data_IF_781821793890
#
_entry.id   IF_781821793890
#
_cell.length_a   1.000
_cell.length_b   1.000
_cell.length_c   1.000
_cell.angle_alpha   90.00
_cell.angle_beta   90.00
_cell.angle_gamma   90.00
#
_symmetry.space_group_name_H-M   'P 1'
#
loop_
_entity.id
_entity.type
_entity.pdbx_description
1 polymer ?
#
# COMPACT_ATOMS: atom_id res chain seq x y z
N UNK A 1 8.96 -10.86 17.53
CA UNK A 1 9.78 -11.37 17.02
C UNK A 1 8.93 -11.54 15.65
N UNK A 2 9.83 -11.40 14.44
CA UNK A 2 9.25 -11.32 13.24
C UNK A 2 10.16 -12.30 12.40
N UNK A 3 9.25 -13.08 11.68
CA UNK A 3 9.70 -13.88 10.24
C UNK A 3 9.70 -13.17 8.83
N UNK A 4 10.52 -13.31 8.07
CA UNK A 4 10.25 -12.97 6.49
C UNK A 4 11.12 -13.44 6.36
N UNK A 5 10.26 -14.39 4.87
CA UNK A 5 10.93 -15.10 3.77
C UNK A 5 10.22 -14.02 2.48
N UNK A 6 11.00 -14.25 1.36
CA UNK A 6 11.08 -13.83 0.14
C UNK A 6 12.01 -14.19 -0.87
N UNK A 7 12.04 -14.24 -1.89
CA UNK A 7 12.73 -14.61 -3.23
C UNK A 7 13.21 -13.60 -3.82
N UNK A 8 14.75 -13.35 -4.32
CA UNK A 8 15.63 -12.72 -5.35
C UNK A 8 16.25 -13.47 -6.23
N UNK A 9 16.22 -13.23 -7.18
CA UNK A 9 17.41 -14.15 -8.04
C UNK A 9 17.49 -15.83 -8.06
N UNK A 10 15.94 -16.46 -7.97
CA UNK A 10 15.87 -17.25 -7.66
C UNK A 10 16.28 -18.32 -6.70
N UNK A 11 16.67 -17.09 -5.79
CA UNK A 11 17.17 -17.95 -4.41
C UNK A 11 15.98 -16.97 -3.05
N UNK A 12 15.60 -18.25 -2.35
CA UNK A 12 14.71 -17.69 -1.35
C UNK A 12 15.43 -18.16 0.19
N UNK A 13 15.13 -16.60 0.51
CA UNK A 13 15.65 -16.07 1.84
C UNK A 13 14.50 -15.79 3.03
N UNK A 14 15.08 -16.95 4.05
CA UNK A 14 14.72 -16.86 5.33
C UNK A 14 15.20 -16.28 6.18
N UNK A 15 14.62 -15.17 7.17
CA UNK A 15 15.27 -14.16 8.16
C UNK A 15 14.17 -14.23 9.27
N UNK A 16 14.85 -14.80 10.68
CA UNK A 16 13.94 -14.40 11.78
C UNK A 16 14.65 -13.37 12.56
N UNK A 17 13.86 -12.35 13.06
CA UNK A 17 14.24 -11.28 13.89
C UNK A 17 13.84 -11.12 14.82
N UNK A 18 14.76 -11.28 16.11
CA UNK A 18 14.13 -10.75 17.49
C UNK A 18 14.93 -10.01 17.91
N UNK A 19 13.71 -9.54 18.58
CA UNK A 19 14.11 -7.30 19.16
C UNK A 19 14.01 -7.81 20.36
N UNK A 20 15.01 -7.01 21.35
CA UNK A 20 14.93 -6.87 22.77
C UNK A 20 15.04 -5.56 23.50
N UNK A 21 13.79 -5.39 23.62
CA UNK A 21 14.03 -3.86 24.42
C UNK A 21 14.54 -3.76 25.70
N UNK A 22 15.71 -3.89 26.31
CA UNK A 22 16.16 -3.84 27.56
C UNK A 22 16.64 -2.37 27.80
N UNK A 23 16.48 -1.69 28.89
CA UNK A 23 17.04 -0.91 29.60
C UNK A 23 18.84 -1.15 29.83
N UNK A 24 19.65 -2.23 29.50
CA UNK A 24 20.63 -2.98 29.50
C UNK A 24 21.19 -3.42 28.70
N UNK A 25 22.34 -4.11 28.67
CA UNK A 25 23.18 -4.49 27.57
C UNK A 25 22.53 -6.40 27.40
N UNK A 26 22.51 -6.96 26.40
CA UNK A 26 21.57 -8.08 26.39
C UNK A 26 23.22 -9.10 26.59
N UNK A 27 22.28 -9.74 27.40
CA UNK A 27 23.38 -11.06 27.79
C UNK A 27 23.69 -12.23 26.62
N UNK A 28 24.18 -13.01 26.82
CA UNK A 28 24.91 -14.08 26.09
C UNK A 28 23.51 -15.64 26.26
N UNK A 29 22.92 -15.58 27.58
CA UNK A 29 21.82 -16.05 27.63
C UNK A 29 20.75 -15.90 26.52
N UNK A 30 20.88 -14.66 26.17
CA UNK A 30 19.40 -14.40 25.51
C UNK A 30 19.75 -14.47 23.85
N UNK A 31 21.36 -14.54 23.62
CA UNK A 31 21.41 -14.76 22.60
C UNK A 31 21.83 -16.18 21.86
N UNK A 32 22.09 -17.29 22.98
CA UNK A 32 22.11 -18.67 23.22
C UNK A 32 20.77 -19.01 23.46
N UNK A 33 19.71 -18.64 23.44
CA UNK A 33 18.16 -18.97 23.33
C UNK A 33 17.97 -18.56 22.11
N UNK A 34 17.79 -17.55 21.69
CA UNK A 34 17.61 -17.63 20.21
C UNK A 34 18.50 -18.37 19.04
N UNK A 35 19.94 -18.76 19.46
CA UNK A 35 20.66 -19.73 18.41
C UNK A 35 19.92 -20.65 18.60
N UNK A 36 19.13 -21.40 19.38
CA UNK A 36 18.52 -22.47 19.85
C UNK A 36 17.15 -22.52 18.87
N UNK A 37 16.66 -21.32 18.92
CA UNK A 37 15.37 -21.41 17.81
C UNK A 37 15.82 -21.60 16.66
N UNK A 38 16.97 -20.93 16.19
CA UNK A 38 17.50 -20.91 14.88
C UNK A 38 17.50 -22.31 14.45
N UNK A 39 18.52 -22.83 15.00
CA UNK A 39 19.07 -24.47 14.88
C UNK A 39 18.09 -25.67 14.49
N UNK A 40 16.48 -25.43 15.55
CA UNK A 40 15.25 -25.99 15.07
C UNK A 40 15.05 -25.63 13.59
N UNK A 41 15.24 -24.56 12.91
CA UNK A 41 15.07 -24.09 11.72
C UNK A 41 15.88 -24.56 10.29
N UNK A 42 15.89 -24.92 9.37
CA UNK A 42 16.38 -24.92 8.11
C UNK A 42 16.67 -23.77 7.31
N UNK A 43 17.54 -23.59 6.92
CA UNK A 43 17.96 -22.54 6.18
C UNK A 43 17.70 -21.17 6.89
N UNK A 44 17.21 -20.69 7.74
CA UNK A 44 17.11 -19.50 8.75
C UNK A 44 18.21 -18.28 9.18
N UNK A 45 18.38 -17.73 8.19
CA UNK A 45 19.30 -16.33 9.07
C UNK A 45 18.55 -16.05 10.24
N UNK A 46 19.25 -15.91 11.40
CA UNK A 46 19.38 -14.68 12.67
C UNK A 46 19.45 -13.24 12.31
N UNK A 47 18.81 -12.22 12.77
CA UNK A 47 19.02 -11.20 13.58
C UNK A 47 18.53 -10.64 14.50
N UNK A 48 19.49 -10.70 15.68
CA UNK A 48 18.96 -9.62 17.06
C UNK A 48 18.82 -8.04 16.89
N UNK A 49 18.13 -7.52 17.61
CA UNK A 49 18.27 -5.81 17.20
C UNK A 49 18.00 -5.55 18.95
N UNK A 50 18.30 -4.76 19.28
CA UNK A 50 18.21 -4.17 20.68
C UNK A 50 18.46 -2.36 20.50
N UNK A 51 18.14 -1.88 21.68
CA UNK A 51 18.47 -0.31 21.82
C UNK A 51 19.65 0.09 22.63
N UNK A 52 20.14 -1.19 23.20
CA UNK A 52 21.59 -0.33 24.16
C UNK A 52 22.44 -1.31 24.09
N UNK A 53 22.84 -2.35 23.51
CA UNK A 53 23.77 -3.12 23.14
C UNK A 53 24.06 -4.45 23.53
N UNK A 54 25.21 -4.87 23.46
CA UNK A 54 25.47 -6.18 23.40
C UNK A 54 26.54 -6.93 24.61
N UNK A 55 26.47 -7.63 25.50
CA UNK A 55 27.88 -7.79 25.97
C UNK A 55 28.64 -8.20 25.36
N UNK A 56 30.08 -8.31 25.20
CA UNK A 56 31.31 -8.90 24.76
C UNK A 56 31.00 -10.36 24.65
N UNK A 57 30.66 -11.40 25.14
CA UNK A 57 30.49 -12.95 25.27
C UNK A 57 29.34 -12.55 24.32
N UNK A 58 27.94 -11.81 24.15
CA UNK A 58 26.96 -12.25 23.39
C UNK A 58 27.36 -11.71 21.94
N UNK A 59 28.32 -10.75 21.90
CA UNK A 59 28.74 -10.33 20.44
C UNK A 59 29.40 -11.73 20.21
N UNK A 60 30.51 -11.54 20.82
CA UNK A 60 31.16 -13.22 20.10
C UNK A 60 30.84 -14.13 19.81
N UNK A 61 29.65 -14.88 20.77
CA UNK A 61 29.02 -15.93 20.26
C UNK A 61 27.94 -15.54 18.90
N UNK A 62 27.41 -14.19 18.89
CA UNK A 62 26.56 -13.98 18.04
C UNK A 62 27.44 -14.17 16.39
N UNK A 63 28.72 -13.49 16.35
CA UNK A 63 30.00 -13.56 15.41
C UNK A 63 29.91 -15.11 15.03
N UNK A 64 30.41 -16.32 15.93
CA UNK A 64 30.71 -17.52 16.16
C UNK A 64 29.46 -18.38 15.37
N UNK A 65 28.50 -18.31 15.75
CA UNK A 65 27.55 -18.71 15.23
C UNK A 65 26.74 -18.06 13.77
N UNK A 66 27.06 -17.26 13.38
CA UNK A 66 26.54 -16.27 12.30
C UNK A 66 24.93 -15.45 12.42
N UNK A 67 25.35 -14.50 13.67
CA UNK A 67 23.66 -14.17 14.17
C UNK A 67 24.02 -12.95 13.94
N UNK A 68 23.41 -12.13 12.87
CA UNK A 68 23.57 -10.83 12.83
C UNK A 68 22.89 -10.19 14.44
N UNK A 69 23.94 -9.66 15.08
CA UNK A 69 23.73 -8.39 16.01
C UNK A 69 23.90 -6.89 15.65
N UNK A 70 22.18 -6.20 15.89
CA UNK A 70 22.03 -5.15 15.39
C UNK A 70 21.89 -3.52 16.42
N UNK A 71 22.47 -2.72 16.68
CA UNK A 71 22.18 -2.31 17.95
C UNK A 71 21.04 -0.92 17.55
N UNK A 72 20.45 -0.48 17.33
CA UNK A 72 19.51 0.56 17.28
C UNK A 72 19.16 1.71 17.93
N UNK A 73 20.57 2.45 18.13
CA UNK A 73 21.11 3.89 19.48
C UNK A 73 21.54 4.77 18.66
N UNK A 74 21.16 5.64 18.97
CA UNK A 74 22.18 6.86 18.42
C UNK A 74 24.21 6.80 18.71
N UNK A 75 24.28 7.13 18.08
CA UNK A 75 26.48 6.74 18.35
C UNK A 75 26.70 7.74 20.06
N UNK A 76 27.63 7.52 20.59
CA UNK A 76 28.01 7.61 21.67
C UNK A 76 29.45 8.87 21.11
N UNK A 77 29.91 9.64 22.13
CA UNK A 77 30.79 10.32 22.09
C UNK A 77 32.00 9.21 21.63
N UNK A 78 32.77 9.89 20.54
CA UNK A 78 33.96 9.19 19.34
C UNK A 78 32.86 8.60 18.42
N UNK A 79 32.31 7.97 18.36
CA UNK A 79 31.47 7.37 17.50
C UNK A 79 30.68 8.04 16.24
N UNK A 80 31.06 7.93 15.07
CA UNK A 80 30.58 8.59 14.11
C UNK A 80 29.68 7.73 13.15
N UNK A 81 28.42 8.76 12.74
CA UNK A 81 27.31 7.72 11.32
C UNK A 81 28.05 8.20 10.46
N UNK A 82 28.68 7.31 9.70
CA UNK A 82 29.18 6.68 8.40
C UNK A 82 28.28 6.95 7.21
N UNK A 83 26.74 6.86 7.39
CA UNK A 83 25.85 6.96 6.44
C UNK A 83 24.38 7.29 7.11
N UNK A 84 23.60 8.32 6.72
CA UNK A 84 22.29 8.13 6.25
C UNK A 84 21.44 7.88 5.71
N UNK A 85 20.35 7.53 5.82
CA UNK A 85 19.34 7.00 4.58
C UNK A 85 18.07 7.51 5.18
N UNK A 86 17.20 8.54 4.80
CA UNK A 86 15.90 9.15 4.77
C UNK A 86 15.50 8.81 3.85
N UNK A 87 14.35 7.83 3.93
CA UNK A 87 12.98 7.31 2.75
C UNK A 87 11.78 8.41 3.37
N UNK A 88 12.08 9.53 1.92
CA UNK A 88 10.61 10.27 2.52
C UNK A 88 9.87 9.85 0.99
N UNK A 89 8.11 9.19 0.79
CA UNK A 89 7.50 8.65 -0.14
C UNK A 89 6.10 9.62 -0.74
N UNK A 90 6.19 9.95 -0.76
CA UNK A 90 5.17 11.48 -1.27
C UNK A 90 4.57 10.77 -2.36
N UNK A 91 3.34 10.39 -1.65
CA UNK A 91 2.58 9.65 -2.46
C UNK A 91 1.41 10.73 -3.03
N UNK A 92 0.70 10.96 -4.24
CA UNK A 92 -0.15 11.26 -4.68
C UNK A 92 -0.96 10.34 -5.10
N UNK A 93 -2.49 9.98 -4.35
CA UNK A 93 -3.21 9.46 -5.09
C UNK A 93 -4.60 9.62 -6.71
N UNK A 94 -4.66 9.80 -7.33
CA UNK A 94 -4.99 9.89 -8.57
C UNK A 94 -6.52 9.06 -8.81
N UNK A 95 -7.35 9.45 -7.91
CA UNK A 95 -9.04 9.02 -7.92
C UNK A 95 -9.72 8.64 -9.55
N UNK A 96 -10.01 7.95 -10.14
CA UNK A 96 -11.06 7.74 -11.58
C UNK A 96 -12.10 7.47 -10.90
N UNK A 97 -13.21 8.34 -10.84
CA UNK A 97 -14.75 8.27 -10.26
C UNK A 97 -15.61 8.80 -11.83
N UNK A 98 -17.17 8.14 -11.66
CA UNK A 98 -17.83 8.24 -12.36
C UNK A 98 -19.50 8.69 -12.31
N UNK A 99 -19.46 9.52 -12.89
CA UNK A 99 -21.01 10.09 -12.42
C UNK A 99 -22.14 8.71 -13.27
N UNK A 100 -22.80 8.60 -12.10
CA UNK A 100 -23.86 6.96 -12.70
C UNK A 100 -25.40 8.05 -13.71
N UNK A 101 -25.57 7.83 -14.73
CA UNK A 101 -27.25 7.92 -15.14
C UNK A 101 -27.95 7.02 -14.39
N UNK A 102 -28.32 7.79 -13.20
CA UNK A 102 -29.45 7.53 -12.32
C UNK A 102 -30.74 6.88 -12.72
N UNK A 103 -31.41 7.71 -13.71
CA UNK A 103 -32.78 7.07 -14.45
C UNK A 103 -32.22 5.55 -15.43
N UNK A 104 -31.39 5.47 -15.83
CA UNK A 104 -30.81 4.38 -16.82
C UNK A 104 -30.43 3.54 -15.13
N UNK A 105 -29.77 3.96 -14.18
CA UNK A 105 -29.33 2.71 -13.55
C UNK A 105 -31.26 2.37 -12.71
N UNK A 106 -31.79 3.39 -12.21
CA UNK A 106 -33.10 2.64 -12.01
C UNK A 106 -33.90 1.62 -13.12
N UNK A 107 -33.80 1.71 -13.88
CA UNK A 107 -34.62 0.83 -15.30
C UNK A 107 -33.43 -0.34 -15.54
N UNK A 108 -32.90 -0.28 -14.68
CA UNK A 108 -31.66 -1.87 -14.88
C UNK A 108 -31.65 -2.16 -13.78
N UNK A 109 -32.36 -2.22 -12.43
CA UNK A 109 -32.40 -2.37 -11.20
C UNK A 109 -31.15 -2.39 -10.27
N UNK A 110 -30.15 -1.16 -10.75
CA UNK A 110 -29.08 -0.91 -9.86
C UNK A 110 -29.16 0.00 -8.80
N UNK A 111 -28.91 -0.75 -7.73
CA UNK A 111 -29.25 0.32 -6.51
C UNK A 111 -28.21 1.08 -5.86
N UNK A 112 -27.44 2.89 -6.49
CA UNK A 112 -26.09 3.17 -6.70
C UNK A 112 -26.43 3.65 -4.94
N UNK A 113 -27.33 3.52 -4.38
CA UNK A 113 -27.02 4.33 -2.90
C UNK A 113 -26.89 3.18 -1.80
N UNK A 114 -27.40 2.02 -2.27
CA UNK A 114 -26.64 0.68 -1.56
C UNK A 114 -25.33 0.52 -1.59
N UNK A 115 -24.93 0.95 -3.22
CA UNK A 115 -23.28 0.51 -3.49
C UNK A 115 -22.74 1.65 -3.04
N UNK A 116 -22.89 2.74 -2.87
CA UNK A 116 -22.24 3.94 -2.31
C UNK A 116 -22.18 3.61 -0.64
N UNK A 117 -23.63 2.83 -0.05
CA UNK A 117 -23.32 2.41 1.54
C UNK A 117 -21.71 1.66 1.82
N UNK A 118 -21.99 0.62 0.54
CA UNK A 118 -21.28 -0.44 0.99
C UNK A 118 -19.42 0.42 0.77
N UNK A 119 -19.53 1.13 -0.56
CA UNK A 119 -18.27 2.05 -0.35
C UNK A 119 -17.58 2.60 0.78
N UNK A 120 -18.51 3.31 1.60
CA UNK A 120 -18.12 3.82 2.97
C UNK A 120 -17.59 2.64 3.52
N UNK A 121 -18.53 1.87 3.93
CA UNK A 121 -17.82 0.62 4.51
C UNK A 121 -16.66 -0.01 4.25
N UNK A 122 -16.82 0.16 3.65
CA UNK A 122 -14.98 -0.58 2.73
C UNK A 122 -13.90 0.79 3.14
N UNK A 123 -14.18 1.64 3.50
CA UNK A 123 -13.63 2.65 4.26
C UNK A 123 -12.89 2.57 5.56
N UNK A 124 -11.41 2.84 5.88
CA UNK A 124 -11.43 2.59 7.45
C UNK A 124 -9.96 3.63 7.45
N UNK A 125 -10.62 4.43 8.21
CA UNK A 125 -12.27 5.19 9.48
C UNK A 125 -13.22 4.86 8.64
N UNK A 126 -14.40 4.62 8.77
CA UNK A 126 -15.24 4.97 7.84
C UNK A 126 -15.66 6.27 7.82
N UNK A 127 -15.88 6.87 6.56
CA UNK A 127 -15.54 8.84 6.69
C UNK A 127 -16.76 9.09 6.01
N UNK A 128 -18.06 8.13 5.44
CA UNK A 128 -19.03 8.87 5.02
C UNK A 128 -18.74 10.11 3.44
N UNK A 129 -17.73 9.42 2.76
CA UNK A 129 -17.12 10.00 2.03
C UNK A 129 -17.99 9.71 0.53
N UNK A 130 -18.28 8.36 0.47
CA UNK A 130 -19.20 7.64 -0.93
C UNK A 130 -20.87 7.88 -0.53
N UNK A 131 -21.09 8.08 0.58
CA UNK A 131 -23.10 8.17 0.64
C UNK A 131 -23.55 9.47 0.24
N UNK A 132 -22.35 10.55 0.05
CA UNK A 132 -23.09 11.23 -0.55
C UNK A 132 -22.69 11.98 -1.89
N UNK A 133 -21.07 11.38 -2.15
CA UNK A 133 -20.37 11.60 -3.09
C UNK A 133 -21.87 11.61 -4.66
N UNK A 134 -21.56 13.12 -5.63
CA UNK A 134 -21.82 12.66 -6.76
C UNK A 134 -21.32 11.57 -7.73
N UNK A 135 -20.01 11.31 -7.70
CA UNK A 135 -18.91 10.74 -8.61
C UNK A 135 -18.51 9.79 -7.63
N UNK A 136 -18.90 8.49 -8.32
CA UNK A 136 -18.13 7.40 -7.48
C UNK A 136 -16.84 6.44 -8.20
N UNK A 137 -17.10 5.38 -7.73
CA UNK A 137 -15.17 4.78 -8.10
C UNK A 137 -16.32 3.48 -8.57
N UNK A 138 -15.92 3.14 -9.56
CA UNK A 138 -16.39 1.73 -10.41
C UNK A 138 -15.38 0.90 -10.71
N UNK A 139 -15.46 -0.62 -10.55
CA UNK A 139 -14.38 -1.24 -10.81
C UNK A 139 -14.88 -1.81 -12.28
N UNK A 140 -14.01 -1.11 -13.11
CA UNK A 140 -13.60 -1.10 -14.51
C UNK A 140 -13.05 -2.33 -15.09
N UNK A 141 -13.82 -3.52 -16.23
CA UNK A 141 -12.93 -4.22 -16.80
C UNK A 141 -12.25 -4.30 -17.56
N UNK A 142 -12.15 -2.52 -18.05
CA UNK A 142 -11.06 -2.09 -19.29
C UNK A 142 -11.24 -0.84 -19.19
N UNK A 143 -10.15 0.12 -19.45
CA UNK A 143 -9.82 1.23 -19.67
C UNK A 143 -10.43 1.95 -20.74
N UNK A 144 -12.09 1.59 -21.45
CA UNK A 144 -12.70 2.39 -22.52
C UNK A 144 -14.00 2.27 -22.43
N UNK A 145 -14.31 3.31 -22.76
CA UNK A 145 -15.76 3.86 -22.87
C UNK A 145 -16.10 3.66 -24.01
N UNK A 146 -17.50 3.08 -24.00
CA UNK A 146 -18.42 2.63 -25.35
C UNK A 146 -19.74 3.75 -25.60
N UNK A 147 -20.47 4.15 -26.42
CA UNK A 147 -21.30 4.22 -26.96
C UNK A 147 -22.36 3.22 -26.45
N UNK A 148 -23.81 3.02 -26.85
CA UNK A 148 -24.64 1.77 -26.88
C UNK A 148 -24.36 0.99 -27.96
N UNK A 149 -23.50 1.28 -29.22
CA UNK A 149 -23.81 0.65 -29.90
C UNK A 149 -22.68 -0.60 -29.72
N UNK A 150 -21.92 -0.19 -28.10
CA UNK A 150 -20.60 -0.80 -28.15
C UNK A 150 -19.26 -0.62 -28.82
N UNK A 151 -19.66 0.23 -29.26
CA UNK A 151 -18.66 1.19 -30.08
C UNK A 151 -17.41 2.11 -29.11
N UNK A 152 -15.78 2.20 -29.11
CA UNK A 152 -15.43 2.41 -28.47
C UNK A 152 -15.42 3.51 -28.93
N UNK A 153 -15.28 4.94 -27.95
CA UNK A 153 -15.30 6.19 -28.24
C UNK A 153 -14.62 6.90 -27.02
N UNK A 154 -13.70 6.19 -25.86
CA UNK A 154 -13.08 7.01 -25.26
C UNK A 154 -11.94 5.89 -25.09
N UNK A 155 -10.36 6.68 -25.22
CA UNK A 155 -9.66 5.75 -23.97
C UNK A 155 -9.29 6.50 -22.55
N UNK A 156 -9.35 5.63 -21.94
CA UNK A 156 -9.84 6.45 -19.77
C UNK A 156 -8.22 6.60 -20.10
N UNK A 157 -7.01 6.09 -20.55
CA UNK A 157 -5.66 5.81 -20.09
C UNK A 157 -5.41 7.32 -20.99
N UNK A 158 -5.63 7.40 -22.36
CA UNK A 158 -5.03 8.88 -22.58
C UNK A 158 -5.71 10.09 -22.09
N UNK A 159 -6.94 10.08 -21.61
CA UNK A 159 -7.50 11.10 -20.96
C UNK A 159 -6.58 11.41 -19.43
N UNK A 160 -6.19 10.23 -19.11
CA UNK A 160 -5.46 10.54 -17.67
C UNK A 160 -3.51 10.65 -18.41
N UNK A 161 -3.04 10.54 -19.52
CA UNK A 161 -1.91 10.61 -19.92
C UNK A 161 -1.97 12.13 -19.73
N UNK A 162 -2.96 12.86 -21.00
CA UNK A 162 -2.91 14.02 -20.93
C UNK A 162 -3.50 15.07 -19.59
N UNK A 163 -3.42 14.56 -18.50
CA UNK A 163 -3.44 15.10 -17.01
C UNK A 163 -2.17 15.81 -16.75
N UNK A 164 -1.92 16.77 -16.00
CA UNK A 164 -0.98 17.58 -15.30
C UNK A 164 -0.53 16.76 -14.71
N UNK A 165 0.96 16.36 -14.37
CA UNK A 165 1.38 15.81 -13.34
C UNK A 165 1.08 15.62 -11.49
N UNK A 166 1.22 16.59 -11.77
CA UNK A 166 0.68 17.58 -10.18
C UNK A 166 -0.40 18.29 -10.09
N UNK A 167 -1.63 18.00 -9.14
CA UNK A 167 -3.23 18.74 -9.20
C UNK A 167 -2.67 20.62 -8.53
N UNK A 168 -3.29 21.16 -9.74
CA UNK A 168 -3.50 22.55 -9.36
C UNK A 168 -4.66 22.85 -9.34
N UNK A 169 -5.57 22.46 -9.13
CA UNK A 169 -7.24 22.64 -8.84
C UNK A 169 -8.28 21.51 -8.21
N UNK A 170 -8.84 22.07 -7.04
CA UNK A 170 -9.24 21.07 -5.70
C UNK A 170 -10.42 20.25 -6.28
N UNK A 171 -11.24 21.00 -7.45
CA UNK A 171 -12.23 20.61 -8.24
C UNK A 171 -12.31 18.81 -8.90
N UNK A 172 -11.12 18.97 -9.24
CA UNK A 172 -10.77 17.48 -10.51
C UNK A 172 -10.78 17.93 -11.82
N UNK A 173 -10.44 17.18 -12.75
CA UNK A 173 -11.03 17.27 -13.90
C UNK A 173 -11.78 16.55 -14.13
N UNK A 174 -12.95 17.21 -15.26
CA UNK A 174 -14.03 16.49 -15.34
C UNK A 174 -14.73 16.32 -16.89
N UNK A 175 -14.67 14.66 -17.46
CA UNK A 175 -15.20 14.90 -18.96
C UNK A 175 -17.03 14.15 -19.22
N UNK A 176 -17.51 15.04 -19.45
CA UNK A 176 -19.00 14.61 -19.85
C UNK A 176 -19.09 13.77 -20.89
N UNK A 177 -20.49 13.10 -21.12
CA UNK A 177 -21.02 12.24 -22.23
C UNK A 177 -22.53 12.36 -22.27
N UNK A 178 -22.80 12.16 -23.37
CA UNK A 178 -24.36 11.93 -23.88
C UNK A 178 -24.43 10.69 -23.70
N UNK A 179 -23.80 9.84 -24.12
CA UNK A 179 -24.39 8.54 -24.06
C UNK A 179 -23.15 7.47 -23.80
N UNK A 180 -22.53 6.80 -23.23
CA UNK A 180 -21.69 6.33 -22.54
C UNK A 180 -21.77 5.20 -21.77
N UNK A 181 -21.08 4.36 -21.86
CA UNK A 181 -21.05 2.79 -21.41
C UNK A 181 -19.24 2.38 -20.90
N UNK A 182 -19.60 2.26 -19.79
CA UNK A 182 -18.21 1.86 -18.82
C UNK A 182 -19.06 -0.46 -18.86
N UNK A 183 -17.79 -0.86 -19.01
CA UNK A 183 -17.81 -2.28 -18.25
C UNK A 183 -16.86 -2.71 -16.97
N UNK A 184 -18.29 -3.16 -16.23
CA UNK A 184 -18.24 -3.66 -14.86
C UNK A 184 -18.14 -4.88 -14.90
N UNK A 185 -17.81 -5.60 -13.93
CA UNK A 185 -18.42 -6.78 -13.12
C UNK A 185 -19.70 -7.14 -13.31
N UNK A 186 -20.51 -6.48 -13.24
CA UNK A 186 -21.80 -6.16 -13.25
C UNK A 186 -22.61 -5.68 -14.21
N UNK A 187 -21.63 -5.68 -15.29
CA UNK A 187 -22.26 -5.36 -17.09
C UNK A 187 -22.10 -4.00 -17.56
N UNK A 188 -22.26 -3.69 -18.54
CA UNK A 188 -22.48 -2.29 -18.55
C UNK A 188 -23.28 -1.24 -18.34
N UNK A 189 -22.70 -0.30 -17.40
CA UNK A 189 -23.10 0.60 -16.66
C UNK A 189 -23.18 2.06 -17.42
N UNK A 190 -24.16 2.47 -17.57
CA UNK A 190 -24.32 3.90 -18.33
C UNK A 190 -24.08 5.23 -16.94
N UNK A 191 -23.40 5.89 -17.86
CA UNK A 191 -22.02 6.98 -16.88
C UNK A 191 -22.53 8.79 -17.82
N UNK A 192 -22.47 9.59 -17.17
CA UNK A 192 -22.59 11.01 -17.51
C UNK A 192 -21.44 11.37 -17.51
N UNK A 193 -20.50 11.48 -16.73
CA UNK A 193 -19.51 11.66 -16.54
C UNK A 193 -17.93 10.87 -16.10
N UNK A 194 -17.16 11.42 -16.31
CA UNK A 194 -15.34 10.90 -15.97
C UNK A 194 -15.27 11.80 -15.14
N UNK A 195 -14.76 11.75 -13.69
CA UNK A 195 -14.08 12.94 -12.82
C UNK A 195 -12.91 12.04 -12.63
N UNK A 196 -11.50 12.87 -12.62
CA UNK A 196 -10.09 12.39 -12.27
C UNK A 196 -10.04 13.63 -11.13
N UNK A 197 -9.87 13.03 -9.34
CA UNK A 197 -9.66 13.65 -8.87
C UNK A 197 -8.25 13.75 -8.18
N UNK A 198 -7.55 14.47 -7.08
CA UNK A 198 -6.40 14.16 -6.66
C UNK A 198 -6.47 14.30 -5.08
N UNK A 199 -5.90 13.24 -4.32
CA UNK A 199 -5.73 13.04 -2.82
C UNK A 199 -4.25 12.95 -2.61
N UNK A 200 -4.17 14.39 -1.91
CA UNK A 200 -2.82 14.40 -1.53
C UNK A 200 -2.36 13.92 0.12
N UNK A 201 -1.58 12.89 0.01
CA UNK A 201 -1.37 12.36 1.44
C UNK A 201 -0.19 13.27 1.46
N UNK A 202 0.38 14.20 2.83
CA UNK A 202 1.04 14.59 2.74
C UNK A 202 1.76 14.19 4.71
#
# INVERSE_FOLDING_TARGET
DVYWEYQYDNTTFKIAIECKNYNHTVSIGKVRDFFGVLYDLEEVKGIMVTKKGYQEGAKKYGEYYGIDLIELREPEDGEAIVAETTLTIDCSVRHRLFLIDEDWAKEHDLNIQSYKQRLDWLCSPVCGKWINATHIPLTTKEDKIRNSEGKIIVDIRKLEDELPKKSKQDDGYVYPFENAYVKTEWGDIKIKEVKFEYENHT
#
